data_IF_075668069314
#
_entry.id   IF_075668069314
#
_cell.length_a   1.000
_cell.length_b   1.000
_cell.length_c   1.000
_cell.angle_alpha   90.00
_cell.angle_beta   90.00
_cell.angle_gamma   90.00
#
_symmetry.space_group_name_H-M   'P 1'
#
loop_
_entity.id
_entity.type
_entity.pdbx_description
1 polymer ?
#
# COMPACT_ATOMS: atom_id res chain seq x y z
N UNK A 1 -2.52 32.93 -6.95
CA UNK A 1 -3.48 32.92 -5.52
C UNK A 1 -4.60 31.72 -6.18
N UNK A 2 -5.47 31.88 -7.29
CA UNK A 2 -6.68 31.14 -8.08
C UNK A 2 -5.75 29.56 -8.24
N UNK A 3 -4.75 29.44 -8.95
CA UNK A 3 -4.15 28.03 -9.15
C UNK A 3 -3.63 27.39 -8.33
N UNK A 4 -3.37 28.16 -6.84
CA UNK A 4 -2.64 27.46 -5.49
C UNK A 4 -4.40 27.09 -4.81
N UNK A 5 -5.47 27.93 -4.96
CA UNK A 5 -6.58 27.84 -4.12
C UNK A 5 -7.23 26.05 -4.84
N UNK A 6 -7.27 26.18 -6.70
CA UNK A 6 -7.85 25.15 -7.43
C UNK A 6 -6.84 23.43 -6.55
N UNK A 7 -5.41 24.14 -6.65
CA UNK A 7 -4.59 23.15 -6.40
C UNK A 7 -5.11 22.25 -4.63
N UNK A 8 -4.99 23.38 -3.72
CA UNK A 8 -5.73 23.17 -2.56
C UNK A 8 -7.49 22.30 -2.46
N UNK A 9 -8.14 22.48 -3.07
CA UNK A 9 -9.08 22.09 -3.18
C UNK A 9 -9.04 20.49 -4.04
N UNK A 10 -8.94 20.30 -5.01
CA UNK A 10 -8.58 18.92 -5.76
C UNK A 10 -7.62 18.33 -4.52
N UNK A 11 -6.44 18.39 -3.77
CA UNK A 11 -5.65 17.71 -3.38
C UNK A 11 -6.66 17.29 -1.65
N UNK A 12 -7.09 18.33 -1.29
CA UNK A 12 -8.47 18.36 -0.01
C UNK A 12 -9.67 17.36 -0.31
N UNK A 13 -9.90 17.44 -1.59
CA UNK A 13 -10.90 16.29 -1.57
C UNK A 13 -10.84 15.57 -1.88
N UNK A 14 -9.78 14.81 -2.39
CA UNK A 14 -9.05 13.63 -2.62
C UNK A 14 -8.52 12.74 -1.17
N UNK A 15 -7.88 14.13 -0.92
CA UNK A 15 -7.61 13.46 1.23
C UNK A 15 -9.04 13.13 1.74
N UNK A 16 -10.26 13.91 1.81
CA UNK A 16 -11.54 13.37 2.01
C UNK A 16 -12.11 12.47 1.70
N UNK A 17 -11.85 12.34 0.48
CA UNK A 17 -12.28 10.56 0.27
C UNK A 17 -11.64 9.34 0.08
N UNK A 18 -10.14 9.42 0.36
CA UNK A 18 -9.44 8.79 1.22
C UNK A 18 -9.90 8.24 2.65
N UNK A 19 -10.21 9.61 3.60
CA UNK A 19 -10.80 9.37 4.75
C UNK A 19 -11.84 8.57 4.62
N UNK A 20 -13.10 9.09 3.96
CA UNK A 20 -14.26 8.43 3.50
C UNK A 20 -14.16 7.07 3.43
N UNK A 21 -13.33 6.63 2.04
CA UNK A 21 -13.16 5.03 2.13
C UNK A 21 -12.79 4.03 3.73
N UNK A 22 -11.72 4.79 4.24
CA UNK A 22 -11.00 4.09 5.16
C UNK A 22 -11.76 3.86 6.62
N UNK A 23 -12.88 5.25 6.82
CA UNK A 23 -13.95 5.35 7.93
C UNK A 23 -15.14 4.00 7.44
N UNK A 24 -15.37 3.64 6.43
CA UNK A 24 -16.34 3.10 5.76
C UNK A 24 -16.49 1.18 6.66
N UNK A 25 -17.48 1.08 7.14
CA UNK A 25 -17.86 -0.13 7.81
C UNK A 25 -17.56 -1.33 6.90
N UNK A 26 -16.79 -2.10 7.26
CA UNK A 26 -16.61 -3.38 6.44
C UNK A 26 -17.37 -3.67 5.53
N UNK A 27 -18.69 -4.02 6.24
CA UNK A 27 -19.87 -4.57 5.50
C UNK A 27 -20.03 -3.68 4.45
N UNK A 28 -20.12 -2.56 4.17
CA UNK A 28 -20.24 -1.91 2.91
C UNK A 28 -18.58 -1.43 1.97
N UNK A 29 -18.16 -1.59 2.42
CA UNK A 29 -17.02 -1.35 2.00
C UNK A 29 -15.75 -2.85 1.80
N UNK A 30 -16.56 -3.94 0.64
CA UNK A 30 -15.37 -4.67 0.35
C UNK A 30 -15.13 -4.78 -0.57
N UNK A 31 -13.77 -6.13 -0.95
CA UNK A 31 -13.01 -5.88 -2.19
C UNK A 31 -13.96 -6.04 -3.27
N UNK A 32 -14.96 -6.01 -3.33
CA UNK A 32 -15.53 -5.79 -4.82
C UNK A 32 -16.13 -4.17 -5.07
N UNK A 33 -16.90 -3.99 -3.68
CA UNK A 33 -17.08 -2.52 -3.44
C UNK A 33 -16.56 -1.46 -3.65
N UNK A 34 -15.31 -1.59 -3.03
CA UNK A 34 -13.92 -0.74 -3.71
C UNK A 34 -13.38 -0.66 -5.29
N UNK A 35 -13.79 -1.94 -5.62
CA UNK A 35 -13.15 -2.17 -6.88
C UNK A 35 -14.14 -1.34 -7.82
N UNK A 36 -15.27 -1.41 -7.65
CA UNK A 36 -16.46 -0.65 -8.75
C UNK A 36 -16.75 0.42 -8.03
N UNK A 37 -15.78 1.19 -6.96
CA UNK A 37 -15.57 2.50 -6.73
C UNK A 37 -15.21 2.74 -7.59
N UNK A 38 -13.38 2.00 -7.45
CA UNK A 38 -11.85 2.69 -8.33
C UNK A 38 -12.78 2.84 -9.70
N UNK A 39 -13.40 2.00 -10.19
CA UNK A 39 -14.34 1.70 -11.88
C UNK A 39 -14.89 3.11 -12.14
N UNK A 40 -15.53 3.43 -11.01
CA UNK A 40 -16.47 4.83 -11.13
C UNK A 40 -15.81 5.99 -11.03
N UNK A 41 -14.96 5.96 -10.35
CA UNK A 41 -13.69 7.28 -10.40
C UNK A 41 -12.75 6.95 -11.49
N UNK A 42 -12.20 5.83 -11.61
CA UNK A 42 -11.54 6.02 -13.13
C UNK A 42 -12.46 6.69 -14.54
N UNK A 43 -14.00 6.02 -14.63
CA UNK A 43 -14.55 7.37 -15.72
C UNK A 43 -15.14 8.49 -15.30
N UNK A 44 -15.07 8.70 -14.43
CA UNK A 44 -14.80 10.69 -14.01
C UNK A 44 -13.56 11.33 -14.53
N UNK A 45 -12.15 10.51 -14.39
CA UNK A 45 -11.18 11.30 -14.37
C UNK A 45 -10.21 10.66 -15.89
N UNK A 46 -11.09 9.95 -16.31
CA UNK A 46 -10.19 9.50 -17.67
C UNK A 46 -9.36 8.48 -17.69
N UNK A 47 -9.10 7.90 -15.97
CA UNK A 47 -8.10 6.67 -15.85
C UNK A 47 -8.43 5.60 -16.40
N UNK A 48 -7.23 4.71 -17.28
CA UNK A 48 -7.47 3.13 -17.49
C UNK A 48 -7.98 2.86 -16.35
N UNK A 49 -8.87 1.70 -15.85
CA UNK A 49 -8.74 0.87 -15.40
C UNK A 49 -9.12 -0.51 -15.85
N UNK A 50 -8.60 -1.43 -14.85
CA UNK A 50 -8.40 -2.95 -15.13
C UNK A 50 -8.82 -3.41 -13.76
N UNK A 51 -9.71 -4.48 -13.80
CA UNK A 51 -10.21 -5.08 -12.21
C UNK A 51 -9.96 -6.90 -12.50
N UNK A 52 -8.99 -7.15 -11.48
CA UNK A 52 -8.71 -8.69 -11.76
C UNK A 52 -9.51 -9.52 -9.98
N UNK A 53 -10.51 -10.50 -10.99
CA UNK A 53 -10.82 -11.03 -9.89
C UNK A 53 -10.13 -12.20 -9.05
N UNK A 54 -11.01 -12.74 -8.40
CA UNK A 54 -9.65 -14.65 -8.23
C UNK A 54 -9.26 -15.20 -8.93
N UNK A 55 -10.01 -15.53 -10.06
CA UNK A 55 -9.52 -16.85 -10.93
C UNK A 55 -8.27 -16.24 -11.89
N UNK A 56 -8.85 -14.82 -11.89
CA UNK A 56 -7.61 -14.31 -13.17
C UNK A 56 -5.84 -14.40 -11.71
N UNK A 57 -6.30 -13.70 -10.81
CA UNK A 57 -5.37 -13.41 -9.50
C UNK A 57 -4.14 -14.95 -9.31
N UNK A 58 -5.45 -15.94 -9.41
CA UNK A 58 -5.24 -17.39 -9.37
C UNK A 58 -4.11 -17.58 -10.54
N UNK A 59 -4.92 -17.38 -12.02
CA UNK A 59 -4.05 -17.56 -12.81
C UNK A 59 -2.68 -16.90 -13.29
N UNK A 60 -2.62 -15.55 -12.89
CA UNK A 60 -1.22 -15.07 -12.67
C UNK A 60 -0.45 -15.04 -11.70
N UNK A 61 -0.60 -16.39 -10.59
CA UNK A 61 0.44 -16.73 -9.55
C UNK A 61 0.46 -15.91 -8.21
N UNK A 62 -0.47 -14.56 -8.33
CA UNK A 62 -0.81 -13.78 -7.14
C UNK A 62 -0.97 -14.96 -5.88
N UNK A 63 -0.27 -15.88 -5.48
CA UNK A 63 -0.11 -16.65 -4.32
C UNK A 63 -0.49 -15.88 -2.60
N UNK A 64 -0.03 -14.47 -2.64
CA UNK A 64 -0.24 -14.39 -1.50
C UNK A 64 -1.02 -13.17 -1.19
N UNK A 65 -1.88 -13.09 -2.45
CA UNK A 65 -3.28 -12.51 -1.87
C UNK A 65 -4.38 -13.18 -1.94
N UNK A 66 -4.59 -14.36 -2.77
CA UNK A 66 -4.90 -15.58 -2.70
C UNK A 66 -4.99 -16.40 -1.63
N UNK A 67 -3.69 -16.53 -0.76
CA UNK A 67 -3.72 -16.98 0.48
C UNK A 67 -4.23 -16.62 1.51
N UNK A 68 -4.16 -15.18 1.50
CA UNK A 68 -4.57 -14.10 2.60
C UNK A 68 -6.18 -14.18 2.53
N UNK A 69 -6.68 -14.33 1.55
CA UNK A 69 -8.19 -14.49 1.09
C UNK A 69 -8.91 -15.79 1.51
N UNK A 70 -7.91 -16.87 1.84
CA UNK A 70 -8.47 -17.86 1.66
C UNK A 70 -9.36 -18.11 3.21
N UNK A 71 -9.85 -17.36 4.03
CA UNK A 71 -10.61 -17.15 5.03
C UNK A 71 -11.67 -16.34 4.77
N UNK A 72 -11.89 -15.95 4.14
CA UNK A 72 -13.04 -15.09 3.28
C UNK A 72 -14.09 -15.42 2.52
N UNK A 73 -15.36 -14.76 3.26
CA UNK A 73 -15.99 -15.69 1.54
C UNK A 73 -16.42 -13.99 0.56
N UNK A 74 -15.97 -13.27 0.72
CA UNK A 74 -15.46 -12.21 -0.23
C UNK A 74 -14.24 -12.39 -1.20
N UNK A 75 -14.76 -12.33 -2.53
CA UNK A 75 -13.54 -12.87 -3.19
C UNK A 75 -12.44 -11.74 -3.43
N UNK A 76 -11.15 -11.46 -3.15
CA UNK A 76 -10.42 -10.41 -3.71
C UNK A 76 -10.30 -9.79 -4.93
N UNK A 77 -9.64 -8.61 -5.14
CA UNK A 77 -9.99 -8.13 -5.92
C UNK A 77 -8.38 -7.04 -6.21
N UNK A 78 -8.23 -7.10 -7.72
CA UNK A 78 -6.72 -6.54 -7.75
C UNK A 78 -7.16 -4.80 -8.53
N UNK A 79 -6.95 -4.13 -8.71
CA UNK A 79 -7.14 -2.99 -9.28
C UNK A 79 -5.75 -2.50 -9.76
N UNK A 80 -6.23 -2.35 -11.46
CA UNK A 80 -4.46 -1.84 -11.91
C UNK A 80 -5.55 -0.53 -12.16
N UNK A 81 -4.81 0.76 -11.53
CA UNK A 81 -5.32 2.08 -12.33
C UNK A 81 -3.92 2.68 -13.35
N UNK A 82 -4.43 3.80 -14.76
CA UNK A 82 -3.01 3.84 -15.60
C UNK A 82 -3.54 5.11 -15.65
N UNK A 83 -3.08 6.15 -15.86
CA UNK A 83 -2.70 7.61 -15.98
C UNK A 83 -1.61 7.72 -16.88
N UNK A 84 -2.11 7.96 -18.28
CA UNK A 84 -0.51 8.45 -18.97
C UNK A 84 -0.95 10.28 -19.54
N UNK A 85 -0.56 10.83 -19.49
CA UNK A 85 -0.34 12.31 -19.75
C UNK A 85 -0.69 12.72 -21.24
N UNK A 86 -1.21 13.59 -21.80
CA UNK A 86 -1.11 13.83 -23.61
C UNK A 86 0.63 14.33 -23.62
N UNK A 87 1.63 13.29 -24.59
CA UNK A 87 2.79 13.57 -24.76
C UNK A 87 3.80 12.62 -23.50
N UNK A 88 3.24 11.78 -23.09
CA UNK A 88 3.86 10.84 -21.95
C UNK A 88 5.16 9.78 -22.61
N UNK A 89 5.48 9.75 -24.10
CA UNK A 89 5.75 8.60 -24.64
C UNK A 89 7.60 9.26 -24.18
N UNK A 90 8.41 8.64 -23.49
CA UNK A 90 9.70 8.67 -22.53
C UNK A 90 9.54 9.25 -21.80
N UNK A 91 8.10 9.54 -20.81
CA UNK A 91 8.52 10.37 -19.35
C UNK A 91 8.40 9.11 -18.70
N UNK A 92 9.04 9.90 -17.14
CA UNK A 92 9.29 8.80 -16.04
C UNK A 92 8.00 8.42 -15.64
N UNK A 93 8.48 7.20 -15.29
CA UNK A 93 7.04 6.05 -15.07
C UNK A 93 7.41 5.46 -13.21
N UNK A 94 6.40 6.22 -12.64
CA UNK A 94 5.99 5.25 -11.17
C UNK A 94 5.21 5.00 -11.53
N UNK A 95 5.46 3.68 -10.32
CA UNK A 95 4.03 2.96 -9.34
C UNK A 95 3.85 3.45 -8.40
N UNK A 96 2.68 2.89 -8.24
CA UNK A 96 2.31 2.91 -6.77
C UNK A 96 1.08 1.94 -6.25
N UNK A 97 1.75 1.17 -4.70
CA UNK A 97 0.84 -0.47 -4.89
C UNK A 97 0.32 0.27 -3.21
N UNK A 98 -0.64 -0.19 -3.01
CA UNK A 98 -1.61 0.32 -2.00
C UNK A 98 -2.43 -1.09 -1.23
N UNK A 99 -1.58 -1.27 0.10
CA UNK A 99 -2.39 -2.38 0.62
C UNK A 99 -3.64 -1.88 0.88
N UNK A 100 -4.83 -3.13 0.56
CA UNK A 100 -6.20 -3.06 0.86
C UNK A 100 -6.74 -3.75 1.28
N UNK A 101 -6.09 -4.68 2.05
CA UNK A 101 -7.24 -5.30 3.90
C UNK A 101 -8.36 -4.47 4.38
N UNK A 102 -9.31 -5.30 3.22
CA UNK A 102 -10.80 -3.98 3.95
C UNK A 102 -11.30 -4.28 5.35
N UNK A 103 -11.34 -5.62 5.89
CA UNK A 103 -10.80 -5.77 7.17
C UNK A 103 -9.37 -6.88 7.56
N UNK A 104 -8.84 -6.51 8.60
CA UNK A 104 -7.33 -7.38 9.11
C UNK A 104 -8.35 -7.44 10.60
N UNK A 105 -8.49 -9.02 10.95
CA UNK A 105 -8.69 -10.07 12.18
C UNK A 105 -7.97 -10.45 12.40
N UNK A 106 -6.50 -10.54 11.66
CA UNK A 106 -5.33 -11.10 11.58
C UNK A 106 -5.28 -12.34 11.43
N UNK A 107 -6.74 -12.82 11.06
CA UNK A 107 -6.85 -14.64 10.49
C UNK A 107 -6.74 -15.59 11.28
N UNK A 108 -6.08 -16.53 11.39
CA UNK A 108 -5.43 -17.66 12.62
C UNK A 108 -4.99 -16.92 13.69
N UNK A 109 -3.93 -16.12 13.70
CA UNK A 109 -3.51 -15.52 14.64
C UNK A 109 -4.39 -14.32 15.46
N UNK A 110 -5.31 -14.54 15.30
CA UNK A 110 -6.29 -13.61 15.92
C UNK A 110 -6.30 -12.22 16.80
N UNK A 111 -6.20 -11.07 16.15
CA UNK A 111 -6.08 -9.98 17.25
C UNK A 111 -6.97 -10.00 18.36
N UNK A 112 -6.25 -9.29 19.43
CA UNK A 112 -6.87 -9.10 20.83
C UNK A 112 -8.20 -8.35 20.80
N UNK A 113 -9.46 -8.93 21.29
CA UNK A 113 -10.67 -8.46 21.37
C UNK A 113 -10.58 -7.01 21.80
N UNK A 114 -10.16 -5.91 21.95
CA UNK A 114 -9.82 -4.64 21.84
C UNK A 114 -10.17 -3.55 21.14
N UNK A 115 -10.07 -2.36 21.35
CA UNK A 115 -10.74 -1.13 20.78
C UNK A 115 -9.66 -1.25 19.34
N UNK A 116 -8.52 -1.52 19.48
CA UNK A 116 -7.80 -1.60 17.85
C UNK A 116 -8.03 -2.00 16.75
N UNK A 117 -9.28 -3.69 17.17
CA UNK A 117 -9.69 -4.63 16.09
C UNK A 117 -10.95 -3.93 15.66
N UNK A 118 -11.29 -2.80 16.19
CA UNK A 118 -12.06 -2.27 15.21
C UNK A 118 -12.06 -1.27 14.51
N UNK A 119 -10.92 -0.86 14.54
CA UNK A 119 -9.73 0.65 13.55
C UNK A 119 -9.59 -0.53 12.50
N UNK A 120 -9.63 -2.03 12.00
CA UNK A 120 -8.91 -2.76 11.64
C UNK A 120 -9.48 -2.73 9.97
N UNK A 121 -10.99 -1.68 9.82
CA UNK A 121 -11.73 -1.26 8.82
C UNK A 121 -10.55 -0.25 7.86
N UNK A 122 -9.58 0.18 8.64
CA UNK A 122 -8.69 1.36 8.05
C UNK A 122 -7.27 0.37 7.50
N UNK A 123 -7.50 -0.52 7.51
CA UNK A 123 -6.32 -1.53 7.02
C UNK A 123 -6.22 -1.38 5.20
N UNK A 124 -7.17 -0.59 4.62
CA UNK A 124 -6.96 -0.67 3.19
C UNK A 124 -6.99 0.77 2.73
N UNK A 125 -6.31 2.08 4.18
CA UNK A 125 -5.64 3.29 3.69
C UNK A 125 -4.78 3.07 2.73
N UNK A 126 -3.93 2.62 2.37
CA UNK A 126 -2.63 2.58 1.56
C UNK A 126 -3.60 2.43 -0.01
N UNK A 127 -4.71 1.62 -0.22
CA UNK A 127 -5.37 1.48 -1.54
C UNK A 127 -5.98 2.45 -1.41
N UNK A 128 -6.72 3.11 -0.58
CA UNK A 128 -7.34 4.28 -0.38
C UNK A 128 -6.56 5.92 -0.77
N UNK A 129 -5.66 5.88 -0.51
CA UNK A 129 -4.52 7.04 -1.12
C UNK A 129 -4.19 6.45 -2.05
N UNK A 130 -3.50 5.58 -2.98
CA UNK A 130 -3.05 5.58 -4.04
C UNK A 130 -5.00 5.42 -5.17
N UNK A 131 -5.84 4.89 -4.68
CA UNK A 131 -7.27 5.50 -5.51
C UNK A 131 -7.60 7.15 -5.37
N UNK A 132 -7.23 7.90 -4.31
CA UNK A 132 -7.27 9.43 -4.45
C UNK A 132 -6.65 9.80 -4.92
N UNK A 133 -5.17 9.55 -5.09
CA UNK A 133 -3.86 9.99 -5.71
C UNK A 133 -4.14 10.13 -6.98
N UNK A 134 -4.74 9.11 -7.31
CA UNK A 134 -4.77 8.41 -9.03
C UNK A 134 -5.95 8.80 -9.69
N UNK A 135 -7.00 9.14 -9.19
CA UNK A 135 -8.15 10.40 -9.29
C UNK A 135 -7.80 11.81 -9.70
N UNK A 136 -6.81 12.35 -9.08
CA UNK A 136 -6.49 13.87 -9.07
C UNK A 136 -5.38 14.41 -9.94
N UNK A 137 -4.86 13.09 -11.00
CA UNK A 137 -3.62 13.48 -11.60
C UNK A 137 -3.51 14.27 -12.81
N UNK A 138 -4.51 14.48 -13.06
CA UNK A 138 -5.52 14.92 -14.68
C UNK A 138 -5.79 16.38 -14.10
N UNK A 139 -6.17 16.46 -13.20
CA UNK A 139 -6.65 17.77 -12.88
C UNK A 139 -5.43 18.56 -12.37
N UNK A 140 -4.64 18.23 -11.73
CA UNK A 140 -3.09 18.50 -11.11
C UNK A 140 -2.29 18.71 -12.22
N UNK A 141 -2.71 18.40 -13.56
CA UNK A 141 -2.15 18.42 -14.64
C UNK A 141 -0.36 17.71 -14.59
N UNK A 142 -0.57 16.51 -14.15
CA UNK A 142 0.59 15.53 -13.89
C UNK A 142 1.63 15.55 -15.25
N UNK A 143 2.55 15.47 -15.56
CA UNK A 143 3.45 15.30 -16.57
C UNK A 143 4.22 13.96 -16.46
N UNK A 144 4.37 12.68 -15.53
CA UNK A 144 4.40 12.00 -15.50
C UNK A 144 3.44 10.50 -15.28
N UNK A 145 3.98 9.65 -16.22
CA UNK A 145 3.35 8.36 -16.53
C UNK A 145 3.06 7.63 -15.35
N UNK A 146 1.94 7.23 -14.61
CA UNK A 146 1.27 6.98 -13.24
C UNK A 146 0.49 5.63 -13.21
N UNK A 147 1.15 4.65 -12.37
CA UNK A 147 0.42 3.39 -12.62
C UNK A 147 0.51 2.79 -11.30
N UNK A 148 -1.24 2.96 -10.52
CA UNK A 148 -1.65 2.76 -9.18
C UNK A 148 -2.03 0.78 -9.32
N UNK A 149 -1.89 0.21 -8.13
CA UNK A 149 -2.64 -1.25 -7.74
C UNK A 149 -3.28 -1.11 -6.31
N UNK A 150 -4.20 -1.62 -6.50
CA UNK A 150 -4.84 -1.63 -5.23
C UNK A 150 -5.21 -2.89 -4.86
N UNK A 151 -4.12 -3.49 -3.77
CA UNK A 151 -4.22 -5.56 -3.94
C UNK A 151 -5.01 -5.23 -2.40
N UNK A 152 -7.20 -5.87 -2.85
CA UNK A 152 -8.07 -5.59 -1.99
C UNK A 152 -8.27 -7.43 -1.50
N UNK A 153 -8.60 -7.86 -0.06
CA UNK A 153 -9.37 -8.56 0.14
C UNK A 153 -9.78 -8.45 1.42
N UNK A 154 -10.22 -9.70 2.41
CA UNK A 154 -9.66 -9.80 3.82
C UNK A 154 -8.76 -10.63 4.72
N UNK A 155 -8.45 -10.09 5.44
CA UNK A 155 -7.96 -11.46 6.71
C UNK A 155 -8.79 -11.93 7.39
N UNK A 156 -9.53 -13.13 7.52
CA UNK A 156 -10.40 -13.10 8.20
C UNK A 156 -10.00 -15.07 8.74
N UNK A 157 -10.66 -15.30 10.03
CA UNK A 157 -10.63 -16.70 10.24
C UNK A 157 -11.72 -17.33 9.40
N UNK A 158 -11.46 -18.76 9.44
CA UNK A 158 -12.33 -19.72 8.95
C UNK A 158 -11.99 -21.33 8.60
N UNK A 159 -12.84 -22.21 8.48
CA UNK A 159 -12.37 -23.66 8.33
C UNK A 159 -11.07 -24.05 6.72
N UNK A 160 -11.30 -22.88 6.31
CA UNK A 160 -10.40 -22.59 4.80
C UNK A 160 -9.11 -22.10 4.74
N UNK A 161 -9.44 -21.09 5.89
CA UNK A 161 -7.91 -19.55 6.51
C UNK A 161 -6.58 -20.61 6.54
N UNK A 162 -5.74 -19.61 6.02
CA UNK A 162 -4.24 -20.18 5.71
C UNK A 162 -3.61 -20.09 7.43
N UNK A 163 -3.48 -21.52 7.19
CA UNK A 163 -2.51 -21.52 8.62
C UNK A 163 -1.25 -21.67 8.50
N UNK A 164 -0.77 -21.12 9.93
CA UNK A 164 0.84 -20.96 10.33
C UNK A 164 1.60 -22.21 9.64
N UNK A 165 2.72 -22.82 9.26
CA UNK A 165 3.13 -24.01 8.63
C UNK A 165 2.55 -23.77 7.12
N UNK A 166 1.53 -23.03 6.20
CA UNK A 166 1.47 -23.31 5.02
C UNK A 166 2.58 -22.22 4.07
N UNK A 167 2.91 -22.50 3.19
CA UNK A 167 3.74 -22.23 2.14
C UNK A 167 3.45 -21.71 1.01
N UNK A 168 3.17 -20.10 0.48
CA UNK A 168 2.35 -19.81 -0.05
C UNK A 168 3.77 -19.73 -1.67
N UNK A 169 3.53 -19.81 -2.42
CA UNK A 169 4.02 -19.14 -4.26
C UNK A 169 3.93 -17.82 -4.42
N UNK A 170 4.33 -17.15 -4.14
CA UNK A 170 4.48 -15.66 -4.82
C UNK A 170 4.25 -15.51 -6.03
N UNK A 171 4.13 -14.11 -6.89
CA UNK A 171 4.19 -14.18 -7.99
C UNK A 171 5.37 -14.27 -8.75
N UNK A 172 6.27 -13.59 -8.25
CA UNK A 172 7.66 -13.79 -8.68
C UNK A 172 8.13 -15.34 -8.32
N UNK A 173 7.74 -16.31 -8.15
CA UNK A 173 8.05 -17.88 -8.14
C UNK A 173 8.91 -17.83 -6.39
N UNK A 174 8.82 -16.88 -5.85
CA UNK A 174 9.54 -17.23 -4.37
C UNK A 174 8.55 -17.55 -3.44
N UNK A 175 9.17 -18.89 -2.76
CA UNK A 175 8.22 -19.57 -1.51
C UNK A 175 8.31 -18.74 -0.27
N UNK A 176 7.02 -18.97 0.22
CA UNK A 176 6.86 -17.94 1.55
C UNK A 176 6.40 -18.75 2.70
N UNK A 177 6.76 -19.07 3.85
CA UNK A 177 6.47 -19.70 4.85
C UNK A 177 5.54 -19.04 5.80
N UNK A 178 4.35 -19.22 6.20
CA UNK A 178 3.44 -18.75 7.28
C UNK A 178 4.17 -18.58 8.43
N UNK A 179 4.44 -17.86 9.23
CA UNK A 179 4.97 -18.00 10.25
C UNK A 179 3.50 -17.17 11.87
N UNK A 180 3.07 -15.96 10.94
CA UNK A 180 1.92 -15.44 11.68
C UNK A 180 0.89 -15.08 10.23
N UNK A 181 -0.09 -15.50 10.65
CA UNK A 181 -1.18 -14.71 9.15
C UNK A 181 -1.89 -13.53 9.80
N UNK A 182 -1.77 -12.76 10.90
CA UNK A 182 -1.15 -10.72 11.09
C UNK A 182 -0.11 -10.46 10.00
N UNK A 183 0.36 -11.16 9.31
CA UNK A 183 1.46 -10.14 8.70
C UNK A 183 1.06 -10.59 7.06
N UNK A 184 -0.24 -10.45 6.60
CA UNK A 184 -1.11 -10.63 5.56
C UNK A 184 -0.55 -9.63 4.71
N UNK A 185 -0.58 -8.04 5.24
CA UNK A 185 -0.10 -6.93 4.23
C UNK A 185 0.91 -7.39 3.36
N UNK A 186 2.47 -8.00 3.91
CA UNK A 186 2.99 -7.96 2.95
C UNK A 186 3.29 -8.88 2.08
N UNK A 187 1.82 -10.21 2.23
CA UNK A 187 1.97 -11.10 1.57
C UNK A 187 1.25 -10.76 0.01
N UNK A 188 0.32 -9.78 0.27
CA UNK A 188 -0.47 -8.92 -0.52
C UNK A 188 0.29 -8.07 -1.08
N UNK A 189 1.44 -7.13 -0.72
CA UNK A 189 1.70 -6.22 -1.14
C UNK A 189 2.79 -7.32 -1.68
N UNK A 190 3.60 -7.86 -1.94
CA UNK A 190 4.48 -8.50 -2.29
C UNK A 190 4.18 -9.22 -4.26
N UNK A 191 2.86 -9.87 -4.29
CA UNK A 191 2.42 -10.02 -5.52
C UNK A 191 2.43 -8.47 -6.58
N UNK A 192 2.13 -7.34 -5.57
CA UNK A 192 1.70 -6.10 -6.29
C UNK A 192 3.06 -5.63 -6.73
N UNK A 193 4.18 -6.19 -5.55
CA UNK A 193 5.31 -5.27 -5.88
C UNK A 193 6.13 -6.36 -7.21
N UNK A 194 5.55 -7.74 -7.40
CA UNK A 194 6.49 -8.69 -8.43
C UNK A 194 5.75 -7.34 -9.85
N UNK A 195 4.08 -7.25 -9.88
CA UNK A 195 3.56 -7.17 -10.99
C UNK A 195 4.08 -5.48 -11.66
N UNK A 196 4.04 -4.86 -10.38
CA UNK A 196 4.76 -3.48 -10.50
C UNK A 196 6.41 -3.68 -11.48
N UNK A 197 7.39 -4.61 -10.72
CA UNK A 197 8.65 -4.47 -11.45
C UNK A 197 8.62 -5.21 -12.56
N UNK A 198 7.79 -6.16 -12.95
CA UNK A 198 7.34 -6.65 -14.28
C UNK A 198 7.53 -5.52 -15.42
N UNK A 199 6.96 -4.48 -14.84
CA UNK A 199 6.57 -3.30 -16.02
C UNK A 199 7.74 -2.48 -16.09
N UNK A 200 9.09 -2.75 -15.18
CA UNK A 200 10.17 -2.39 -15.54
C UNK A 200 9.86 -0.46 -15.43
N UNK A 201 9.45 0.04 -14.45
CA UNK A 201 8.96 1.85 -13.76
C UNK A 201 10.86 1.96 -13.39
N UNK A 202 10.41 3.43 -13.96
CA UNK A 202 11.33 4.06 -13.36
C UNK A 202 11.86 3.72 -11.72
N UNK A 203 10.65 4.20 -10.87
CA UNK A 203 10.75 3.74 -9.24
C UNK A 203 9.21 2.99 -9.19
N UNK A 204 9.10 2.28 -7.94
CA UNK A 204 7.97 1.48 -7.36
C UNK A 204 7.99 2.04 -6.16
N UNK A 205 6.84 2.43 -5.52
CA UNK A 205 6.17 3.20 -4.03
C UNK A 205 5.42 1.48 -3.36
N UNK A 206 5.51 1.38 -2.36
CA UNK A 206 4.23 1.36 -1.86
C UNK A 206 3.73 1.85 -0.77
N UNK A 207 2.16 1.98 -0.10
CA UNK A 207 2.23 2.70 0.82
C UNK A 207 1.07 1.45 2.06
N UNK A 208 0.95 1.68 3.25
CA UNK A 208 0.14 0.75 4.26
C UNK A 208 0.68 0.52 4.86
N UNK A 209 -0.52 0.28 6.15
CA UNK A 209 -0.28 0.34 7.46
C UNK A 209 -0.17 -1.64 7.61
N UNK A 210 1.36 -0.98 7.65
CA UNK A 210 1.87 -2.46 7.60
C UNK A 210 2.20 -3.03 9.13
N UNK A 211 2.78 -2.49 10.17
CA UNK A 211 3.24 -2.96 11.19
C UNK A 211 3.20 -1.87 12.72
N UNK A 212 2.62 -1.99 13.99
CA UNK A 212 2.95 -2.03 14.76
C UNK A 212 4.07 -1.59 15.43
N UNK A 213 4.78 -2.12 14.88
CA UNK A 213 6.59 -1.59 15.12
C UNK A 213 6.66 -0.53 14.75
N UNK A 214 6.80 0.33 13.95
CA UNK A 214 6.18 1.54 12.96
C UNK A 214 5.65 2.52 14.00
N UNK A 215 4.35 2.26 14.20
CA UNK A 215 3.58 3.02 15.12
C UNK A 215 4.43 2.96 16.61
N UNK A 216 4.97 2.25 16.99
CA UNK A 216 5.84 2.13 18.31
C UNK A 216 7.02 2.70 18.19
N UNK A 217 7.60 2.86 17.09
CA UNK A 217 8.71 3.44 16.75
C UNK A 217 8.40 5.32 16.84
N UNK A 218 7.67 5.63 15.77
CA UNK A 218 7.25 6.75 15.58
C UNK A 218 6.32 8.11 16.11
N UNK A 219 5.15 6.77 16.47
CA UNK A 219 4.17 7.60 16.74
C UNK A 219 3.35 7.83 16.20
N UNK A 220 2.09 8.42 16.24
CA UNK A 220 0.78 8.47 15.67
C UNK A 220 0.97 9.99 14.93
N UNK A 221 2.45 10.65 15.02
CA UNK A 221 2.56 11.90 14.38
C UNK A 221 3.38 12.00 12.86
N UNK A 222 3.95 10.81 12.18
CA UNK A 222 4.46 10.53 11.10
C UNK A 222 4.58 8.82 10.95
N UNK A 223 5.07 8.95 9.30
CA UNK A 223 5.05 7.63 9.14
C UNK A 223 6.88 7.45 8.95
N UNK A 224 6.97 5.98 8.82
CA UNK A 224 8.53 5.12 8.21
C UNK A 224 8.56 5.27 6.34
N UNK A 225 9.86 5.80 6.45
CA UNK A 225 10.58 5.44 4.68
C UNK A 225 11.18 4.41 5.14
N UNK A 226 11.18 3.16 4.15
CA UNK A 226 12.51 2.61 4.13
C UNK A 226 12.46 2.57 2.61
N UNK A 227 13.97 2.47 2.12
CA UNK A 227 14.18 1.83 0.71
C UNK A 227 15.68 1.76 -0.07
N UNK A 228 15.45 1.08 -1.27
CA UNK A 228 16.45 0.77 -1.41
C UNK A 228 17.42 1.89 -2.79
N UNK A 229 16.86 2.96 -2.72
CA UNK A 229 17.36 3.87 -3.67
C UNK A 229 17.35 5.00 -3.09
N UNK A 230 18.43 5.80 -2.15
CA UNK A 230 18.40 7.11 -1.58
C UNK A 230 17.90 8.09 -2.49
N UNK A 231 18.34 8.30 -3.76
CA UNK A 231 17.71 9.49 -4.77
C UNK A 231 16.02 9.57 -4.59
N UNK A 232 15.89 8.30 -4.71
CA UNK A 232 14.20 8.28 -4.54
C UNK A 232 13.87 8.46 -3.45
N UNK A 233 14.42 8.34 -1.88
CA UNK A 233 13.97 8.09 -0.84
C UNK A 233 14.07 9.67 -0.61
N UNK A 234 15.12 10.71 -0.67
CA UNK A 234 15.02 12.52 -0.59
C UNK A 234 13.70 12.74 -1.29
N UNK A 235 13.44 12.23 -2.50
CA UNK A 235 12.24 12.65 -3.12
C UNK A 235 10.98 13.11 -2.26
N UNK A 236 10.75 11.46 -1.60
CA UNK A 236 9.66 11.02 -0.94
C UNK A 236 9.89 12.00 0.33
N UNK A 237 10.77 12.37 1.09
CA UNK A 237 11.12 12.70 2.24
C UNK A 237 11.08 14.53 2.00
N UNK A 238 11.57 15.03 0.07
CA UNK A 238 11.12 16.14 -0.11
C UNK A 238 9.28 16.67 0.13
N UNK A 239 8.88 15.68 -0.57
CA UNK A 239 7.26 16.01 -0.69
C UNK A 239 6.97 15.71 0.68
N UNK A 240 7.22 15.21 1.87
CA UNK A 240 6.67 14.95 2.57
C UNK A 240 6.63 16.34 3.61
N UNK A 241 7.76 17.26 3.26
CA UNK A 241 7.82 18.37 3.87
C UNK A 241 6.82 19.72 3.55
N UNK A 242 6.81 19.50 1.82
CA UNK A 242 5.75 20.08 0.96
C UNK A 242 4.40 20.24 1.48
N UNK A 243 4.17 18.83 2.03
CA UNK A 243 2.82 18.35 2.52
C UNK A 243 2.01 18.37 3.50
N UNK A 244 3.65 18.83 4.83
CA UNK A 244 3.25 18.24 6.18
C UNK A 244 2.91 16.63 6.56
N UNK A 245 3.13 15.89 5.50
CA UNK A 245 2.81 14.31 5.70
C UNK A 245 4.21 13.81 6.15
N UNK A 246 4.21 13.72 7.17
CA UNK A 246 5.89 13.81 7.89
C UNK A 246 6.45 12.46 7.41
N UNK A 247 7.67 12.17 7.28
CA UNK A 247 8.37 11.08 7.14
C UNK A 247 9.61 11.05 7.69
N UNK A 248 9.61 9.84 8.28
CA UNK A 248 11.25 9.61 8.87
C UNK A 248 12.17 8.76 7.98
N UNK A 249 12.48 8.73 7.52
CA UNK A 249 13.73 7.24 7.29
C UNK A 249 14.08 6.65 7.96
N UNK A 250 13.80 5.18 8.35
CA UNK A 250 14.40 4.07 8.77
C UNK A 250 15.18 3.58 7.85
N UNK A 251 16.54 2.26 8.58
CA UNK A 251 17.71 2.41 7.81
C UNK A 251 16.82 1.07 7.29
N UNK A 252 17.37 0.28 6.39
CA UNK A 252 17.31 -0.99 5.29
C UNK A 252 18.29 -1.62 5.74
N UNK A 253 18.96 -2.11 6.98
CA UNK A 253 19.62 -2.76 7.52
C UNK A 253 19.90 -4.57 7.29
N UNK A 254 20.48 -4.62 6.12
CA UNK A 254 20.27 -5.81 5.50
C UNK A 254 20.80 -7.26 6.84
N UNK A 255 21.89 -6.86 7.60
CA UNK A 255 22.32 -8.10 8.17
C UNK A 255 20.95 -8.82 9.40
N UNK A 256 19.74 -7.46 9.30
CA UNK A 256 18.52 -8.25 9.75
C UNK A 256 17.36 -9.28 8.73
N UNK A 257 17.77 -9.25 7.50
CA UNK A 257 17.54 -10.39 6.62
C UNK A 257 17.56 -11.97 6.84
N UNK A 258 18.36 -12.29 7.51
CA UNK A 258 18.57 -13.25 7.88
C UNK A 258 17.54 -13.99 8.88
N UNK A 259 16.84 -12.77 9.67
CA UNK A 259 15.47 -13.50 10.41
C UNK A 259 14.45 -13.74 9.69
N UNK A 260 14.39 -13.83 8.34
CA UNK A 260 13.65 -14.39 7.23
C UNK A 260 13.54 -15.13 6.95
N UNK A 261 14.40 -16.49 7.20
CA UNK A 261 15.18 -17.62 7.04
C UNK A 261 13.89 -18.43 7.22
N UNK A 262 13.92 -19.55 6.40
CA UNK A 262 13.02 -20.80 6.50
C UNK A 262 13.78 -21.71 6.07
N UNK A 263 13.43 -23.05 7.00
CA UNK A 263 13.86 -24.14 6.46
C UNK A 263 13.07 -24.98 5.27
N UNK A 264 11.84 -24.31 5.21
CA UNK A 264 11.35 -24.96 3.96
C UNK A 264 10.93 -24.32 3.07
N UNK A 265 11.00 -23.23 3.10
CA UNK A 265 10.72 -22.22 1.45
C UNK A 265 11.63 -21.10 1.64
N UNK A 266 12.02 -20.00 0.80
CA UNK A 266 12.82 -19.20 0.39
C UNK A 266 12.52 -18.45 1.61
N UNK A 267 11.75 -18.24 2.48
CA UNK A 267 11.72 -17.10 3.63
C UNK A 267 10.36 -17.22 4.07
N UNK A 268 10.16 -16.65 5.48
CA UNK A 268 9.02 -17.07 6.35
C UNK A 268 8.72 -15.30 6.46
N UNK A 269 7.45 -15.58 6.56
CA UNK A 269 6.71 -14.31 6.25
C UNK A 269 6.77 -12.80 7.55
N UNK A 270 7.44 -13.40 8.21
CA UNK A 270 8.01 -12.54 9.69
C UNK A 270 9.28 -12.62 10.33
N UNK A 271 9.98 -11.77 10.62
CA UNK A 271 11.48 -11.67 11.44
C UNK A 271 11.05 -11.14 13.13
N UNK A 272 12.08 -12.22 13.38
CA UNK A 272 11.79 -10.75 14.93
C UNK A 272 11.70 -10.24 15.59
N UNK A 273 13.19 -9.69 16.30
CA UNK A 273 13.26 -8.39 16.39
C UNK A 273 12.76 -7.49 15.12
N UNK A 274 13.16 -5.39 15.27
CA UNK A 274 13.10 -4.75 14.40
C UNK A 274 11.75 -4.61 13.38
N UNK A 275 10.64 -5.39 13.73
CA UNK A 275 9.49 -5.76 12.87
C UNK A 275 9.21 -4.37 11.72
N UNK A 276 9.39 -3.63 11.84
CA UNK A 276 9.54 -2.08 10.16
C UNK A 276 10.98 -2.55 9.53
N UNK A 277 11.73 -3.26 9.88
CA UNK A 277 12.49 -3.35 9.51
C UNK A 277 12.72 -4.65 8.26
N UNK A 278 12.59 -6.05 9.35
CA UNK A 278 12.13 -6.93 8.60
C UNK A 278 11.45 -6.75 7.49
N UNK A 279 9.89 -6.53 8.29
CA UNK A 279 9.06 -6.18 7.29
C UNK A 279 9.19 -5.68 5.82
N UNK A 280 10.03 -4.50 5.94
CA UNK A 280 10.46 -4.27 5.01
C UNK A 280 11.66 -4.81 3.83
N UNK A 281 12.35 -5.12 4.35
CA UNK A 281 13.39 -6.40 4.10
C UNK A 281 12.76 -7.03 3.02
N UNK A 282 11.49 -7.97 3.74
CA UNK A 282 10.54 -8.81 2.77
C UNK A 282 10.16 -8.61 1.80
N UNK A 283 9.68 -6.96 1.97
CA UNK A 283 8.90 -6.27 0.67
C UNK A 283 10.13 -6.61 -0.35
N UNK A 284 11.08 -5.94 -0.26
CA UNK A 284 12.80 -5.43 -1.62
C UNK A 284 12.69 -7.06 -1.60
N UNK A 285 12.49 -7.98 -1.48
CA UNK A 285 12.52 -9.43 -2.17
C UNK A 285 11.82 -9.11 -3.34
N UNK A 286 10.83 -8.48 -3.52
CA UNK A 286 9.82 -8.47 -4.61
C UNK A 286 10.43 -7.75 -5.33
N UNK A 287 11.17 -6.78 -5.56
CA UNK A 287 11.10 -5.43 -6.50
C UNK A 287 12.32 -5.76 -7.33
N UNK A 288 13.11 -6.52 -6.63
CA UNK A 288 14.57 -6.80 -7.50
C UNK A 288 15.72 -5.77 -7.64
N UNK A 289 15.85 -5.15 -8.92
CA UNK A 289 16.65 -4.00 -9.28
C UNK A 289 16.18 -2.77 -9.62
N UNK A 290 14.17 -2.79 -8.99
CA UNK A 290 14.28 -1.62 -9.49
C UNK A 290 13.98 -0.42 -7.90
N UNK A 291 14.48 0.51 -8.65
CA UNK A 291 14.46 1.79 -7.75
C UNK A 291 12.89 1.80 -6.44
N UNK A 292 13.04 1.33 -5.07
CA UNK A 292 12.06 0.95 -4.52
C UNK A 292 11.67 1.79 -3.04
N UNK A 293 10.72 2.54 -2.69
CA UNK A 293 10.57 2.70 -1.16
C UNK A 293 8.99 2.11 -0.87
N UNK A 294 9.02 2.12 0.70
CA UNK A 294 7.81 1.39 1.29
C UNK A 294 8.04 2.54 2.38
N UNK A 295 6.48 3.02 2.78
CA UNK A 295 6.35 3.75 3.17
C UNK A 295 4.99 3.28 4.06
N UNK A 296 5.37 3.33 5.74
CA UNK A 296 4.41 2.58 6.73
C UNK A 296 3.78 3.66 6.92
N UNK A 297 1.97 3.85 6.92
CA UNK A 297 1.54 4.81 7.85
C UNK A 297 0.34 4.26 8.82
N UNK A 298 1.17 2.98 9.38
CA UNK A 298 0.50 1.99 10.54
C UNK A 298 0.01 3.15 11.82
N UNK A 299 1.50 4.46 12.07
CA UNK A 299 1.14 5.34 13.07
C UNK A 299 0.02 6.58 12.69
N UNK A 300 0.19 7.20 11.56
CA UNK A 300 -0.55 8.42 11.24
C UNK A 300 -1.59 8.25 10.33
N UNK A 301 -2.36 6.40 10.62
CA UNK A 301 -3.75 6.51 9.85
C UNK A 301 -4.84 6.89 10.39
N UNK A 302 -4.86 6.55 11.76
CA UNK A 302 -5.81 6.85 12.64
C UNK A 302 -5.15 8.40 13.72
N UNK A 303 -6.26 9.00 14.25
CA UNK A 303 -6.27 9.84 15.20
C UNK A 303 -7.32 10.11 16.02
N UNK A 304 -7.33 9.89 17.36
CA UNK A 304 -8.60 9.79 18.49
C UNK A 304 -8.77 11.10 18.90
N UNK A 305 -8.90 11.64 18.33
CA UNK A 305 -9.11 13.74 18.72
C UNK A 305 -9.48 14.30 17.57
N UNK A 306 -10.32 15.25 17.87
CA UNK A 306 -9.87 16.54 16.74
C UNK A 306 -8.97 17.33 16.83
N UNK A 307 -8.23 17.58 16.08
CA UNK A 307 -7.34 18.59 16.10
C UNK A 307 -6.79 19.67 15.06
N UNK A 308 -6.99 20.70 15.26
CA UNK A 308 -6.91 21.60 13.89
C UNK A 308 -7.33 21.03 12.29
N UNK A 309 -7.02 20.39 11.07
CA UNK A 309 -7.64 20.46 10.06
C UNK A 309 -7.97 17.92 10.06
N UNK A 310 -7.36 18.04 11.23
CA UNK A 310 -7.42 16.26 11.38
C UNK A 310 -8.65 16.21 12.50
N UNK A 311 -9.74 15.14 11.57
CA UNK A 311 -11.12 14.97 12.91
C UNK A 311 -10.94 13.55 12.91
N UNK A 312 -11.30 13.23 13.90
CA UNK A 312 -11.10 11.76 14.63
C UNK A 312 -11.38 10.89 13.82
N UNK A 313 -11.07 9.39 13.47
CA UNK A 313 -10.63 8.38 12.70
C UNK A 313 -9.81 8.49 12.27
N UNK A 314 -10.25 8.03 10.48
CA UNK A 314 -8.66 7.55 9.99
C UNK A 314 -8.78 8.98 9.18
N UNK A 315 -7.31 9.14 8.65
CA UNK A 315 -6.76 10.82 8.65
C UNK A 315 -6.70 10.67 6.97
N UNK A 316 -6.66 10.22 6.45
CA UNK A 316 -6.11 9.94 4.81
C UNK A 316 -5.00 10.14 4.35
N UNK A 317 -4.22 9.92 4.96
CA UNK A 317 -2.65 10.05 5.54
C UNK A 317 -1.87 9.25 4.15
N UNK A 318 -0.84 10.17 3.76
CA UNK A 318 0.07 9.94 2.63
C UNK A 318 -0.83 10.13 0.95
N UNK A 319 -2.42 10.58 1.24
CA UNK A 319 -2.76 11.12 -0.21
C UNK A 319 -1.80 12.26 -0.45
N UNK A 320 -2.13 13.21 0.17
CA UNK A 320 -1.49 14.64 -0.08
C UNK A 320 0.22 14.40 -0.40
N UNK A 321 1.02 13.46 0.52
CA UNK A 321 2.13 13.55 -0.12
C UNK A 321 2.06 12.45 -1.86
N UNK A 322 1.46 11.27 -1.63
CA UNK A 322 1.67 10.73 -2.71
C UNK A 322 0.85 11.53 -4.36
N UNK A 323 -0.06 12.49 -4.16
CA UNK A 323 0.22 13.34 -4.96
C UNK A 323 1.24 14.41 -5.42
N UNK A 324 1.72 15.15 -4.50
CA UNK A 324 3.23 15.49 -4.38
C UNK A 324 4.32 14.79 -5.10
N UNK A 325 4.68 13.64 -4.63
CA UNK A 325 5.14 13.29 -5.12
C UNK A 325 5.30 12.51 -6.59
N UNK A 326 3.97 12.19 -7.08
CA UNK A 326 3.44 11.99 -8.52
C UNK A 326 3.71 13.23 -9.15
N UNK A 327 3.57 14.25 -9.17
CA UNK A 327 3.49 15.44 -9.55
C UNK A 327 4.82 16.31 -9.87
N UNK A 328 6.23 15.58 -9.29
CA UNK A 328 7.58 15.78 -8.78
C UNK A 328 8.50 14.72 -8.82
N UNK A 329 7.92 13.62 -9.55
CA UNK A 329 8.62 12.45 -9.67
C UNK A 329 10.01 13.13 -10.59
N UNK A 330 11.31 12.21 -10.32
CA UNK A 330 11.99 12.54 -11.74
C UNK A 330 12.92 11.19 -11.34
N UNK A 331 13.15 10.33 -12.48
CA UNK A 331 13.81 9.60 -12.67
C UNK A 331 14.96 9.12 -11.78
N UNK A 332 15.03 8.63 -10.73
CA UNK A 332 16.41 8.36 -10.14
C UNK A 332 17.48 7.62 -10.85
N UNK A 333 18.81 7.90 -10.27
CA UNK A 333 19.62 7.38 -11.01
C UNK A 333 19.72 6.29 -10.27
N UNK A 334 20.05 4.89 -11.59
CA UNK A 334 19.72 3.63 -10.66
C UNK A 334 21.49 3.80 -9.82
N UNK A 335 21.60 2.94 -8.81
CA UNK A 335 22.74 2.62 -7.99
C UNK A 335 23.72 1.25 -8.41
#
# INVERSE_FOLDING_TARGET
LQAGVKRGVVTATATNMARDFANMPPAYLTARIFADKAVELAGQTGLKVEVFNKDQLLAMGCGGIIGVNRGSAEPPRMVRLTYKPTGGKGKPHLIMVGKGVMYDSGGISLKPSDPSHAMMKGDMSGAAAVLATMSTLKALGCTNNVTGYLMCTDNLPSGSAMAMGDVLTMRNGKTVEIHNTDAEGRLILADGLSLAAEQKPDAVLDICTLTGAMARALGSGMAGVLGNNQKFVDQLLASADRTADKLWQMPLEQEYRSALDSYVADMKNVGGEAGAITAALFLEEFVGSTPWAHIDIAGPMWSDADSGWLQKGMTGYGTRLLIDAALNFKRPARS
#
